data_IF_468114189804
#
_entry.id   IF_468114189804
#
_cell.length_a   1.000
_cell.length_b   1.000
_cell.length_c   1.000
_cell.angle_alpha   90.00
_cell.angle_beta   90.00
_cell.angle_gamma   90.00
#
_symmetry.space_group_name_H-M   'P 1'
#
loop_
_entity.id
_entity.type
_entity.pdbx_description
1 polymer ?
#
# COMPACT_ATOMS: atom_id res chain seq x y z
N UNK A 1 -17.47 6.97 -25.38
CA UNK A 1 -16.13 7.62 -25.27
C UNK A 1 -15.21 6.60 -25.49
N UNK A 2 -14.28 6.31 -26.77
CA UNK A 2 -13.42 5.54 -26.89
C UNK A 2 -12.58 5.40 -26.49
N UNK A 3 -12.78 4.34 -25.44
CA UNK A 3 -11.94 4.15 -24.10
C UNK A 3 -10.10 4.02 -24.45
N UNK A 4 -9.92 3.52 -25.89
CA UNK A 4 -8.53 3.29 -25.87
C UNK A 4 -8.05 4.20 -27.18
N UNK A 5 -7.04 5.00 -26.76
CA UNK A 5 -6.49 6.36 -28.49
C UNK A 5 -5.03 5.77 -28.61
N UNK A 6 -4.94 5.34 -29.82
CA UNK A 6 -3.25 5.00 -30.04
C UNK A 6 -2.32 5.79 -29.66
N UNK A 7 -2.91 7.03 -29.12
CA UNK A 7 -1.61 7.46 -29.13
C UNK A 7 -0.69 7.14 -27.47
N UNK A 8 -1.33 6.28 -26.75
CA UNK A 8 -1.20 5.63 -25.91
C UNK A 8 0.01 3.89 -26.27
N UNK A 9 -0.74 3.79 -27.34
CA UNK A 9 0.60 2.94 -27.62
C UNK A 9 2.26 3.86 -28.56
N UNK A 10 1.94 4.84 -27.78
CA UNK A 10 3.52 5.53 -28.59
C UNK A 10 4.66 5.12 -27.19
N UNK A 11 5.91 5.17 -27.94
CA UNK A 11 7.08 4.81 -27.16
C UNK A 11 7.47 5.13 -25.71
N UNK A 12 6.65 6.77 -25.87
CA UNK A 12 7.02 7.60 -24.71
C UNK A 12 6.22 7.12 -23.29
N UNK A 13 5.02 5.81 -23.67
CA UNK A 13 4.28 4.99 -22.62
C UNK A 13 5.06 3.73 -22.37
N UNK A 14 5.87 3.21 -23.24
CA UNK A 14 6.31 1.98 -22.52
C UNK A 14 6.70 1.78 -21.20
N UNK A 15 7.21 2.90 -20.66
CA UNK A 15 7.71 2.11 -19.60
C UNK A 15 6.77 2.67 -18.32
N UNK A 16 5.42 3.30 -18.56
CA UNK A 16 4.39 3.15 -18.04
C UNK A 16 3.86 1.75 -17.69
N UNK A 17 3.28 1.38 -19.30
CA UNK A 17 2.92 0.01 -19.59
C UNK A 17 3.62 -1.22 -18.80
N UNK A 18 5.19 -1.19 -18.63
CA UNK A 18 5.71 -2.29 -18.37
C UNK A 18 5.78 -2.26 -16.84
N UNK A 19 5.79 -0.74 -16.08
CA UNK A 19 5.41 -0.89 -14.76
C UNK A 19 4.13 -1.20 -14.47
N UNK A 20 2.73 -1.09 -14.96
CA UNK A 20 1.62 -1.96 -14.38
C UNK A 20 1.74 -3.30 -15.23
N UNK A 21 1.89 -3.18 -15.84
CA UNK A 21 2.54 -5.10 -16.61
C UNK A 21 2.85 -5.44 -15.29
N UNK A 22 4.47 -4.94 -14.65
CA UNK A 22 4.98 -5.56 -13.38
C UNK A 22 4.04 -5.66 -12.09
N UNK A 23 3.55 -4.32 -11.90
CA UNK A 23 2.46 -4.89 -10.94
C UNK A 23 1.45 -4.96 -10.79
N UNK A 24 1.17 -5.81 -11.80
CA UNK A 24 -0.71 -6.74 -12.23
C UNK A 24 0.27 -8.13 -12.26
N UNK A 25 1.68 -8.61 -12.62
CA UNK A 25 2.29 -9.55 -12.26
C UNK A 25 2.61 -9.83 -10.76
N UNK A 26 2.79 -8.53 -10.01
CA UNK A 26 3.19 -9.33 -8.58
C UNK A 26 1.74 -10.16 -7.96
N UNK A 27 0.47 -9.60 -8.58
CA UNK A 27 -0.91 -9.96 -7.99
C UNK A 27 -0.94 -11.48 -7.91
N UNK A 28 -0.19 -12.21 -8.65
CA UNK A 28 -0.27 -13.46 -8.69
C UNK A 28 1.04 -14.33 -8.12
N UNK A 29 2.21 -13.71 -7.33
CA UNK A 29 2.68 -14.00 -6.64
C UNK A 29 2.26 -14.70 -5.37
N UNK A 30 3.01 -16.11 -4.57
CA UNK A 30 2.50 -16.31 -3.31
C UNK A 30 2.85 -15.17 -2.36
N UNK A 31 2.22 -14.89 -1.17
CA UNK A 31 2.23 -13.93 -0.15
C UNK A 31 3.55 -14.06 0.58
N UNK A 32 4.30 -15.23 0.27
CA UNK A 32 5.93 -14.70 0.68
C UNK A 32 6.46 -14.56 -0.09
N UNK A 33 6.75 -14.49 -1.45
CA UNK A 33 7.06 -13.32 -2.27
C UNK A 33 6.23 -12.26 -2.15
N UNK A 34 5.48 -11.90 -2.22
CA UNK A 34 4.95 -10.64 -2.20
C UNK A 34 5.75 -9.58 -0.98
N UNK A 35 6.05 -10.24 0.31
CA UNK A 35 6.24 -9.77 1.36
C UNK A 35 8.37 -9.29 1.29
N UNK A 36 8.59 -10.72 0.62
CA UNK A 36 10.15 -10.31 0.22
C UNK A 36 10.37 -9.73 -0.56
N UNK A 37 9.48 -9.21 -1.90
CA UNK A 37 9.60 -7.80 -2.45
C UNK A 37 9.39 -6.76 -2.05
N UNK A 38 8.63 -6.95 -1.36
CA UNK A 38 8.34 -5.15 -0.50
C UNK A 38 9.24 -5.18 0.44
N UNK A 39 9.64 -6.28 0.99
CA UNK A 39 11.09 -5.83 1.95
C UNK A 39 12.06 -5.15 1.12
N UNK A 40 12.65 -5.83 -0.02
CA UNK A 40 13.62 -5.45 -0.83
C UNK A 40 13.12 -3.70 -1.33
N UNK A 41 11.80 -3.71 -1.93
CA UNK A 41 11.76 -2.52 -2.77
C UNK A 41 11.44 -1.03 -1.49
N UNK A 42 11.16 -1.18 -0.15
CA UNK A 42 11.75 -0.68 0.78
C UNK A 42 13.29 -0.25 0.68
N UNK A 43 13.99 -1.40 0.59
CA UNK A 43 15.55 -0.79 0.69
C UNK A 43 15.92 -0.40 -0.21
N UNK A 44 15.19 -0.67 -1.17
CA UNK A 44 15.47 0.21 -3.04
C UNK A 44 15.38 2.02 -2.80
N UNK A 45 14.03 1.74 -2.22
CA UNK A 45 13.30 3.28 -2.39
C UNK A 45 13.75 4.17 -1.10
N UNK A 46 14.83 3.66 -0.29
CA UNK A 46 15.04 4.22 0.85
C UNK A 46 16.05 5.68 0.20
N UNK A 47 16.49 5.81 -0.66
CA UNK A 47 17.65 6.98 -0.89
C UNK A 47 16.38 7.99 -1.58
N UNK A 48 14.79 7.85 -1.90
CA UNK A 48 14.03 8.86 -2.13
C UNK A 48 13.48 9.02 -1.26
N UNK A 49 13.25 8.42 -0.61
CA UNK A 49 12.22 8.40 0.85
C UNK A 49 13.05 9.57 1.99
N UNK A 50 13.66 10.38 2.22
CA UNK A 50 13.68 12.12 3.04
C UNK A 50 12.87 12.47 3.75
N UNK A 51 11.90 12.70 2.61
CA UNK A 51 11.10 13.73 3.14
C UNK A 51 9.83 12.79 3.45
N UNK A 52 9.95 11.58 3.09
CA UNK A 52 8.39 10.66 3.99
C UNK A 52 9.23 10.50 5.49
N UNK A 53 10.33 10.11 5.50
CA UNK A 53 11.09 10.09 6.86
C UNK A 53 10.93 10.94 7.69
N UNK A 54 10.95 12.25 7.47
CA UNK A 54 11.39 13.27 7.97
C UNK A 54 9.64 13.44 9.07
N UNK A 55 8.67 13.42 7.81
CA UNK A 55 7.36 13.61 8.00
C UNK A 55 6.61 12.63 8.86
N UNK A 56 7.05 11.03 8.67
CA UNK A 56 6.81 10.46 9.47
C UNK A 56 7.54 10.27 10.87
N UNK A 57 8.90 10.73 11.18
CA UNK A 57 9.47 10.76 12.71
C UNK A 57 8.85 12.15 13.18
N UNK A 58 8.04 13.07 12.97
CA UNK A 58 7.21 14.08 13.21
C UNK A 58 6.12 13.75 13.56
N UNK A 59 5.48 12.98 12.82
CA UNK A 59 4.31 12.28 13.32
C UNK A 59 4.39 11.50 14.38
N UNK A 60 5.51 10.53 14.16
CA UNK A 60 5.69 10.03 15.51
C UNK A 60 6.06 10.62 17.00
N UNK A 61 6.59 11.49 16.86
CA UNK A 61 7.21 12.55 18.34
C UNK A 61 5.68 12.97 18.41
N UNK A 62 4.82 13.37 17.73
CA UNK A 62 3.65 14.09 17.94
C UNK A 62 2.73 12.79 18.53
N UNK A 63 2.43 11.89 18.07
CA UNK A 63 1.42 11.12 18.29
C UNK A 63 1.45 10.26 19.35
N UNK A 64 2.85 10.01 19.42
CA UNK A 64 3.21 8.74 21.10
C UNK A 64 4.46 9.35 21.72
N UNK A 65 4.60 10.65 22.00
CA UNK A 65 4.94 11.24 23.22
C UNK A 65 5.54 10.71 24.29
N UNK A 66 4.52 9.49 25.00
CA UNK A 66 5.35 8.62 25.46
C UNK A 66 6.19 7.78 25.80
N UNK A 67 6.34 7.46 24.06
CA UNK A 67 7.22 6.33 23.63
C UNK A 67 8.92 7.00 23.76
N UNK A 68 9.90 6.19 24.21
CA UNK A 68 11.00 7.12 24.52
C UNK A 68 11.80 7.32 23.15
N UNK A 69 13.50 7.77 22.71
CA UNK A 69 14.39 7.70 21.76
C UNK A 69 13.77 7.26 20.49
N UNK A 70 14.28 5.88 21.53
CA UNK A 70 14.70 4.43 20.91
C UNK A 70 13.36 3.77 20.09
N UNK A 71 12.04 3.63 20.85
CA UNK A 71 11.11 3.15 20.49
C UNK A 71 10.26 3.65 19.45
N UNK A 72 11.08 5.29 19.43
CA UNK A 72 9.94 6.06 18.37
C UNK A 72 11.20 5.64 17.06
N UNK A 73 12.29 5.96 17.19
CA UNK A 73 13.46 5.64 16.29
C UNK A 73 12.88 3.84 15.41
N UNK A 74 12.89 3.09 16.41
CA UNK A 74 11.98 1.44 15.94
C UNK A 74 11.00 1.60 15.36
N UNK A 75 9.98 2.55 15.81
CA UNK A 75 8.87 2.38 15.34
C UNK A 75 8.76 3.03 13.67
N UNK A 76 9.85 4.15 13.56
CA UNK A 76 9.89 4.85 12.24
C UNK A 76 10.75 4.11 11.27
N UNK A 77 11.63 3.33 11.74
CA UNK A 77 12.27 2.17 10.82
C UNK A 77 11.40 1.03 10.28
N UNK A 78 10.35 0.43 11.04
CA UNK A 78 9.41 -0.26 10.70
C UNK A 78 8.27 0.29 9.99
N UNK A 79 7.85 1.31 10.41
CA UNK A 79 7.00 2.19 9.08
C UNK A 79 7.87 2.58 7.83
N UNK A 80 8.91 2.51 7.86
CA UNK A 80 10.18 2.99 6.79
C UNK A 80 9.71 1.68 5.84
N UNK A 81 10.51 0.64 6.57
CA UNK A 81 9.95 -0.50 6.19
C UNK A 81 8.85 -1.33 5.56
N UNK A 82 7.76 -1.20 5.82
CA UNK A 82 6.45 -1.23 5.43
C UNK A 82 6.01 -1.03 3.90
N UNK A 83 6.65 0.60 4.22
CA UNK A 83 6.34 1.01 2.67
C UNK A 83 6.50 0.30 1.16
N UNK A 84 7.47 -0.45 1.55
CA UNK A 84 7.71 -1.09 -0.01
C UNK A 84 6.74 -2.02 -0.45
N UNK A 85 5.93 -2.43 0.69
CA UNK A 85 4.43 -3.10 0.20
C UNK A 85 3.51 -2.50 -0.16
N UNK A 86 3.89 -1.01 -0.28
CA UNK A 86 2.44 -0.17 -0.72
C UNK A 86 2.24 -0.27 -2.28
N UNK A 87 3.42 -0.44 -3.00
CA UNK A 87 2.65 -0.68 -4.35
C UNK A 87 2.13 -2.33 -4.80
N UNK A 88 2.47 -3.41 -4.09
CA UNK A 88 2.03 -4.27 -4.26
C UNK A 88 0.10 -4.52 -3.42
N UNK A 89 0.40 -3.88 -2.76
CA UNK A 89 -1.19 -3.78 -1.94
C UNK A 89 -1.77 -2.95 -2.81
N UNK A 90 -1.36 -1.45 -3.66
CA UNK A 90 -2.27 -1.12 -4.73
C UNK A 90 -2.92 -1.97 -5.61
N UNK A 91 -2.15 -2.91 -6.19
CA UNK A 91 -1.99 -3.57 -7.17
C UNK A 91 -2.81 -4.96 -7.03
N UNK A 92 -2.97 -5.49 -5.72
CA UNK A 92 -3.83 -6.09 -4.99
C UNK A 92 -5.59 -5.51 -5.33
N UNK A 93 -5.49 -4.19 -4.58
CA UNK A 93 -6.32 -3.84 -4.50
C UNK A 93 -7.32 -3.49 -5.54
N UNK A 94 -6.25 -3.38 -6.83
CA UNK A 94 -7.11 -3.08 -7.85
C UNK A 94 -7.12 -3.99 -8.70
N UNK A 95 -6.67 -5.33 -8.99
CA UNK A 95 -6.61 -6.37 -9.60
C UNK A 95 -7.06 -7.86 -8.69
N UNK A 96 -6.95 -8.14 -7.39
CA UNK A 96 -7.00 -9.36 -6.74
C UNK A 96 -8.76 -9.19 -6.84
N UNK A 97 -9.38 -10.70 -6.61
CA UNK A 97 -10.55 -10.76 -6.18
C UNK A 97 -10.91 -10.86 -4.73
N UNK A 98 -12.03 -10.34 -4.58
CA UNK A 98 -12.72 -10.02 -3.59
C UNK A 98 -12.51 -11.17 -2.62
N UNK A 99 -12.85 -12.43 -3.06
CA UNK A 99 -12.48 -13.79 -2.09
C UNK A 99 -11.28 -13.81 -1.91
N UNK A 100 -9.96 -13.82 -2.27
CA UNK A 100 -8.60 -13.55 -2.33
C UNK A 100 -8.16 -12.92 -0.90
N UNK A 101 -9.07 -11.03 -1.26
CA UNK A 101 -8.19 -10.25 0.10
C UNK A 101 -9.47 -10.82 1.06
N UNK A 102 -10.59 -11.21 1.06
CA UNK A 102 -11.23 -11.67 2.45
C UNK A 102 -10.42 -12.50 2.55
N UNK A 103 -9.86 -13.92 2.05
CA UNK A 103 -9.15 -14.49 3.13
C UNK A 103 -7.96 -14.19 3.54
N UNK A 104 -7.59 -12.94 3.61
CA UNK A 104 -6.65 -12.31 4.66
C UNK A 104 -7.05 -10.79 5.12
N UNK A 105 -8.23 -10.87 5.56
CA UNK A 105 -8.65 -9.74 6.28
C UNK A 105 -9.61 -10.34 7.29
N UNK A 106 -9.01 -9.61 8.41
CA UNK A 106 -10.25 -9.98 9.75
C UNK A 106 -11.23 -8.25 10.29
N UNK A 107 -12.39 -8.76 9.88
CA UNK A 107 -13.05 -7.11 10.50
C UNK A 107 -13.59 -6.74 11.75
N UNK A 108 -13.25 -6.29 12.58
CA UNK A 108 -13.35 -6.03 13.93
C UNK A 108 -14.63 -4.49 13.74
N UNK A 109 -15.37 -4.64 14.19
CA UNK A 109 -16.76 -3.11 14.73
C UNK A 109 -17.43 -3.12 13.54
N UNK A 110 -17.37 -4.48 12.72
CA UNK A 110 -18.50 -4.34 11.47
C UNK A 110 -20.04 -4.26 12.07
N UNK A 111 -20.21 -4.74 13.30
CA UNK A 111 -21.89 -4.09 14.08
C UNK A 111 -22.11 -2.70 13.49
N UNK A 112 -21.02 -2.08 13.63
CA UNK A 112 -21.12 -0.80 14.11
C UNK A 112 -21.77 0.16 12.48
N UNK A 113 -21.31 -0.35 11.52
CA UNK A 113 -21.24 0.20 10.45
C UNK A 113 -22.68 -0.77 9.65
N UNK A 114 -23.10 -1.57 9.88
CA UNK A 114 -24.10 -2.67 9.68
C UNK A 114 -25.40 -1.35 10.45
N UNK A 115 -25.30 -1.56 11.72
CA UNK A 115 -26.53 -0.92 12.31
C UNK A 115 -26.73 0.72 11.77
N UNK A 116 -25.27 1.38 11.40
CA UNK A 116 -25.69 2.92 11.14
C UNK A 116 -26.43 2.59 9.56
N UNK A 117 -26.17 1.77 8.91
CA UNK A 117 -26.69 1.57 7.87
C UNK A 117 -28.14 1.04 7.49
N UNK A 118 -28.47 0.65 8.46
CA UNK A 118 -29.74 0.08 9.00
C UNK A 118 -30.50 1.67 9.21
N UNK A 119 -29.98 2.58 9.96
CA UNK A 119 -30.92 3.75 9.54
C UNK A 119 -31.46 4.79 8.87
N UNK A 120 -30.66 4.25 7.60
CA UNK A 120 -31.24 4.83 6.18
C UNK A 120 -30.68 6.30 6.41
N UNK A 121 -29.54 6.57 6.77
CA UNK A 121 -29.11 7.70 6.92
C UNK A 121 -27.79 7.96 5.93
N UNK A 122 -27.62 7.19 5.51
CA UNK A 122 -26.18 6.65 4.76
C UNK A 122 -24.92 6.07 6.19
N UNK A 123 -23.74 6.22 5.80
CA UNK A 123 -22.79 6.12 6.69
C UNK A 123 -21.28 6.87 6.13
#
# INVERSE_FOLDING_TARGET
MKIFQWQFAHPRYWSSWLGLLLMRLSVYLPPRVQLWAGNHMAVLMRPFMDKRKQIAARNIELCFPELSADQRQDLLDNTMQTMGMMTIETALSWWASDKRLEARVRYEGLEHLEQALAKGKGV
#
